data_IF_295720505093
#
_entry.id   IF_295720505093
#
_cell.length_a   1.000
_cell.length_b   1.000
_cell.length_c   1.000
_cell.angle_alpha   90.00
_cell.angle_beta   90.00
_cell.angle_gamma   90.00
#
_symmetry.space_group_name_H-M   'P 1'
#
loop_
_entity.id
_entity.type
_entity.pdbx_description
1 polymer ?
#
# COMPACT_ATOMS: atom_id res chain seq x y z
N UNK A 1 -20.20 31.44 9.73
CA UNK A 1 -19.75 30.38 11.36
C UNK A 1 -19.27 29.17 10.93
N UNK A 2 -20.02 28.41 10.55
CA UNK A 2 -19.83 26.66 9.98
C UNK A 2 -18.68 26.62 9.33
N UNK A 3 -18.30 27.41 8.53
CA UNK A 3 -16.75 27.53 7.80
C UNK A 3 -15.86 27.90 7.83
N UNK A 4 -15.71 28.29 9.22
CA UNK A 4 -14.54 28.94 10.21
C UNK A 4 -14.54 27.34 10.73
N UNK A 5 -15.52 26.93 11.13
CA UNK A 5 -14.82 25.65 12.31
C UNK A 5 -14.39 24.81 11.17
N UNK A 6 -14.51 24.25 10.32
CA UNK A 6 -14.37 23.44 9.63
C UNK A 6 -12.90 23.46 8.78
N UNK A 7 -12.32 24.86 8.75
CA UNK A 7 -10.96 25.35 8.59
C UNK A 7 -10.21 25.21 9.70
N UNK A 8 -10.82 25.56 10.84
CA UNK A 8 -10.06 25.15 12.28
C UNK A 8 -9.57 23.55 12.41
N UNK A 9 -10.60 23.01 12.37
CA UNK A 9 -10.83 21.66 12.71
C UNK A 9 -9.84 20.95 11.51
N UNK A 10 -9.74 21.20 10.16
CA UNK A 10 -8.78 21.09 9.71
C UNK A 10 -7.29 21.24 9.65
N UNK A 11 -7.09 22.06 10.10
CA UNK A 11 -5.42 22.90 10.74
C UNK A 11 -5.09 22.02 11.95
N UNK A 12 -6.24 21.72 12.85
CA UNK A 12 -6.37 20.62 13.30
C UNK A 12 -5.39 19.26 13.52
N UNK A 13 -5.97 18.51 12.60
CA UNK A 13 -5.57 17.71 11.94
C UNK A 13 -3.94 17.17 11.53
N UNK A 14 -3.78 18.52 11.06
CA UNK A 14 -2.63 18.50 10.07
C UNK A 14 -1.35 18.99 11.26
N UNK A 15 -1.36 19.81 12.36
CA UNK A 15 -0.68 19.85 13.48
C UNK A 15 -0.54 18.84 14.30
N UNK A 16 -0.20 18.06 14.02
CA UNK A 16 0.05 16.74 15.18
C UNK A 16 1.92 17.12 15.42
N UNK A 17 1.37 17.80 16.82
CA UNK A 17 2.71 17.75 17.16
C UNK A 17 3.94 16.24 17.48
N UNK A 18 4.27 16.24 16.79
CA UNK A 18 5.72 15.05 16.88
C UNK A 18 6.64 15.97 17.92
N UNK A 19 6.54 15.22 19.22
CA UNK A 19 7.11 15.78 20.20
C UNK A 19 8.57 14.83 20.21
N UNK A 20 9.36 15.38 19.39
CA UNK A 20 10.92 15.27 19.71
C UNK A 20 11.46 15.57 20.56
N UNK A 21 11.62 14.49 21.42
CA UNK A 21 12.40 14.17 22.41
C UNK A 21 13.93 13.95 22.13
N UNK A 22 14.81 15.18 22.45
CA UNK A 22 16.14 15.86 22.14
C UNK A 22 16.66 14.54 23.43
N UNK A 23 16.77 13.03 22.73
CA UNK A 23 17.25 12.67 23.30
C UNK A 23 19.14 12.68 23.03
N UNK A 24 19.84 13.07 24.34
CA UNK A 24 21.25 12.99 24.27
C UNK A 24 21.99 11.66 23.89
N UNK A 25 22.57 11.78 22.61
CA UNK A 25 23.49 10.77 22.12
C UNK A 25 24.17 10.24 22.69
N UNK A 26 23.69 9.14 23.73
CA UNK A 26 24.80 8.49 24.49
C UNK A 26 24.59 7.01 23.61
N UNK A 27 25.77 6.75 23.33
CA UNK A 27 25.91 5.51 22.13
C UNK A 27 25.50 4.46 22.52
N UNK A 28 24.06 3.89 22.75
CA UNK A 28 24.40 2.14 22.81
C UNK A 28 25.47 1.76 22.23
N UNK A 29 25.67 0.36 23.22
CA UNK A 29 26.97 -0.76 22.87
C UNK A 29 26.34 -1.32 21.10
N UNK A 30 26.99 -1.85 20.34
CA UNK A 30 26.30 -2.49 19.41
C UNK A 30 24.88 -3.64 19.72
N UNK A 31 24.17 -3.23 19.35
CA UNK A 31 23.29 -4.20 19.80
C UNK A 31 23.42 -5.39 18.09
N UNK A 32 22.68 -6.02 18.32
CA UNK A 32 22.77 -7.07 16.78
C UNK A 32 21.54 -6.56 16.45
N UNK A 33 21.93 -6.56 15.20
CA UNK A 33 20.56 -6.16 13.52
C UNK A 33 19.92 -7.34 14.17
N UNK A 34 18.53 -6.10 13.93
CA UNK A 34 17.06 -7.04 14.30
C UNK A 34 17.20 -7.85 13.44
N UNK A 35 16.20 -8.77 13.67
CA UNK A 35 15.86 -9.94 12.79
C UNK A 35 15.51 -9.35 11.44
N UNK A 36 15.27 -9.82 10.32
CA UNK A 36 14.63 -9.27 9.28
C UNK A 36 13.16 -9.02 9.21
N UNK A 37 12.30 -9.95 10.19
CA UNK A 37 10.73 -9.58 10.56
C UNK A 37 11.18 -8.52 11.24
N UNK A 38 11.50 -7.97 12.34
CA UNK A 38 11.61 -6.47 12.73
C UNK A 38 11.56 -5.50 12.46
N UNK A 39 12.64 -5.27 11.01
CA UNK A 39 12.53 -4.47 10.21
C UNK A 39 11.05 -4.18 9.11
N UNK A 40 10.68 -5.42 8.88
CA UNK A 40 9.74 -5.54 8.15
C UNK A 40 8.20 -4.88 9.01
N UNK A 41 8.14 -5.00 10.32
CA UNK A 41 7.11 -4.79 11.18
C UNK A 41 7.33 -3.68 11.81
N UNK A 42 9.00 -3.11 11.68
CA UNK A 42 9.13 -1.13 11.92
C UNK A 42 8.32 -0.80 10.82
N UNK A 43 8.79 -1.21 9.43
CA UNK A 43 7.85 -0.26 7.97
C UNK A 43 6.70 -0.50 8.07
N UNK A 44 5.90 -1.43 7.65
CA UNK A 44 4.43 -1.68 7.88
C UNK A 44 4.03 -1.40 9.14
N UNK A 45 4.34 -0.39 10.63
CA UNK A 45 3.83 0.44 11.45
C UNK A 45 3.43 1.48 10.34
N UNK A 46 4.34 2.34 9.81
CA UNK A 46 3.81 3.17 9.08
C UNK A 46 2.70 3.18 7.64
N UNK A 47 2.21 1.85 7.90
CA UNK A 47 1.52 1.90 6.99
C UNK A 47 0.08 2.12 7.52
N UNK A 48 -1.48 2.20 6.42
CA UNK A 48 -2.76 1.97 7.22
C UNK A 48 -3.32 0.50 7.34
N UNK A 49 -2.50 -0.52 7.16
CA UNK A 49 -2.88 -1.65 7.26
C UNK A 49 -1.55 -2.56 7.42
N UNK A 50 -1.12 -2.44 8.51
CA UNK A 50 0.23 -3.06 9.30
C UNK A 50 -0.23 -4.47 8.90
N UNK A 51 -1.14 -5.13 9.17
CA UNK A 51 -1.07 -6.46 9.21
C UNK A 51 -1.27 -7.21 7.93
N UNK A 52 -1.94 -6.51 6.90
CA UNK A 52 -1.82 -7.18 5.78
C UNK A 52 -0.37 -6.47 4.86
N UNK A 53 0.55 -5.51 4.97
CA UNK A 53 1.73 -5.33 5.00
C UNK A 53 2.67 -6.27 5.56
N UNK A 54 2.94 -7.00 6.84
CA UNK A 54 3.57 -8.01 7.40
C UNK A 54 3.41 -9.08 6.74
N UNK A 55 2.13 -10.05 7.19
CA UNK A 55 1.69 -11.06 6.20
C UNK A 55 2.04 -10.95 4.59
N UNK A 56 2.17 -9.93 3.63
CA UNK A 56 2.08 -9.94 2.48
C UNK A 56 3.57 -9.81 2.20
N UNK A 57 4.62 -9.47 2.99
CA UNK A 57 6.00 -8.93 3.19
C UNK A 57 7.01 -10.32 3.72
N UNK A 58 6.05 -10.96 4.53
CA UNK A 58 7.12 -11.87 5.42
C UNK A 58 6.86 -13.10 4.30
N UNK A 59 6.48 -13.32 3.34
CA UNK A 59 6.27 -14.57 2.25
C UNK A 59 7.96 -14.73 1.88
N UNK A 60 8.49 -16.00 1.83
CA UNK A 60 9.87 -16.15 1.55
C UNK A 60 9.81 -15.65 0.21
N UNK A 61 11.26 -15.28 0.03
CA UNK A 61 11.97 -14.36 -1.31
C UNK A 61 11.10 -13.04 -1.44
N UNK A 62 10.04 -12.88 -0.91
CA UNK A 62 9.58 -11.25 -0.76
C UNK A 62 10.85 -10.10 -0.36
N UNK A 63 11.20 -10.12 0.71
CA UNK A 63 12.78 -9.23 1.58
C UNK A 63 13.50 -10.34 1.96
N UNK A 64 14.64 -9.56 1.68
CA UNK A 64 16.23 -10.22 2.26
C UNK A 64 16.45 -10.36 3.00
N UNK A 65 16.92 -11.33 3.60
CA UNK A 65 17.51 -11.53 5.17
C UNK A 65 17.89 -10.61 5.94
N UNK A 66 18.49 -9.31 5.41
CA UNK A 66 19.01 -7.99 6.45
C UNK A 66 18.63 -7.03 5.10
N UNK A 67 17.39 -6.56 5.19
CA UNK A 67 16.94 -5.63 4.06
C UNK A 67 17.19 -4.25 4.78
N UNK A 68 17.89 -3.10 4.08
CA UNK A 68 17.64 -1.83 4.25
C UNK A 68 15.96 -1.66 4.00
N UNK A 69 15.87 -0.02 4.52
CA UNK A 69 14.59 0.47 4.48
C UNK A 69 14.11 0.29 2.90
N UNK A 70 15.20 0.77 1.97
CA UNK A 70 14.62 1.35 1.11
C UNK A 70 14.44 -0.57 -0.02
N UNK A 71 15.26 -1.76 0.60
CA UNK A 71 14.30 -2.58 -0.14
C UNK A 71 13.07 -3.11 0.42
N UNK A 72 12.83 -2.66 1.25
CA UNK A 72 11.28 -2.99 1.98
C UNK A 72 9.93 -2.40 1.08
N UNK A 73 10.53 -1.00 0.57
CA UNK A 73 10.01 -0.63 -0.22
C UNK A 73 9.77 -1.27 -1.38
N UNK A 74 11.03 -1.42 -2.06
CA UNK A 74 10.72 -1.85 -3.18
C UNK A 74 9.93 -3.12 -3.34
N UNK A 75 9.91 -4.07 -2.45
CA UNK A 75 9.74 -5.43 -2.11
C UNK A 75 8.06 -5.33 -2.12
N UNK A 76 7.52 -4.08 -1.12
CA UNK A 76 6.21 -3.76 -1.33
C UNK A 76 5.45 -3.15 -2.34
N UNK A 77 6.02 -2.07 -3.16
CA UNK A 77 5.74 -2.27 -4.47
C UNK A 77 5.59 -3.31 -5.26
N UNK A 78 6.83 -3.65 -5.51
CA UNK A 78 6.91 -5.37 -6.15
C UNK A 78 5.70 -6.08 -6.08
N UNK A 79 5.20 -6.46 -4.64
CA UNK A 79 4.26 -7.29 -4.11
C UNK A 79 2.89 -6.36 -4.47
N UNK A 80 2.48 -5.29 -4.35
CA UNK A 80 1.16 -4.47 -5.04
C UNK A 80 0.80 -4.54 -6.32
N UNK A 81 2.21 -4.25 -7.57
CA UNK A 81 2.25 -4.41 -8.36
C UNK A 81 1.79 -5.40 -8.81
N UNK A 82 1.99 -7.28 -8.25
CA UNK A 82 2.05 -8.38 -8.68
C UNK A 82 0.22 -8.96 -8.32
N UNK A 83 -0.59 -8.04 -7.18
CA UNK A 83 -1.41 -7.96 -6.43
C UNK A 83 -2.60 -6.82 -7.62
N UNK A 84 -2.22 -5.95 -8.22
CA UNK A 84 -2.60 -5.15 -8.87
C UNK A 84 -2.98 -6.15 -10.60
N UNK A 85 -2.17 -6.68 -11.00
CA UNK A 85 -1.74 -7.28 -12.26
C UNK A 85 -3.53 -8.63 -12.12
N UNK A 86 -2.89 -9.31 -10.76
CA UNK A 86 -3.70 -10.76 -10.75
C UNK A 86 -5.56 -9.96 -10.55
N UNK A 87 -5.70 -8.97 -9.93
CA UNK A 87 -6.83 -8.13 -9.72
C UNK A 87 -7.21 -7.92 -10.95
N UNK A 88 -6.53 -7.25 -11.98
CA UNK A 88 -7.10 -6.66 -13.05
C UNK A 88 -7.16 -8.06 -14.21
N UNK A 89 -6.86 -9.52 -14.48
CA UNK A 89 -6.86 -10.51 -14.56
C UNK A 89 -8.30 -11.06 -14.03
N UNK A 90 -8.75 -10.36 -12.82
CA UNK A 90 -9.94 -11.88 -12.50
C UNK A 90 -11.29 -10.87 -12.50
N UNK A 91 -10.91 -9.44 -12.93
CA UNK A 91 -11.74 -8.64 -13.01
C UNK A 91 -12.19 -8.55 -15.00
N UNK A 92 -10.98 -8.77 -15.76
CA UNK A 92 -11.27 -8.94 -17.70
C UNK A 92 -12.16 -10.56 -17.27
N UNK A 93 -11.62 -11.34 -16.14
CA UNK A 93 -12.32 -13.11 -16.31
C UNK A 93 -14.45 -12.50 -15.92
N UNK A 94 -14.11 -11.88 -14.84
CA UNK A 94 -16.14 -11.54 -14.99
C UNK A 94 -16.50 -10.93 -16.15
N UNK A 95 -15.52 -10.25 -16.79
CA UNK A 95 -16.13 -9.39 -17.91
C UNK A 95 -16.35 -10.06 -18.61
N UNK A 96 -15.25 -11.21 -19.19
CA UNK A 96 -15.15 -12.04 -20.50
C UNK A 96 -16.70 -13.54 -19.86
N UNK A 97 -16.49 -13.80 -18.78
CA UNK A 97 -17.80 -14.03 -18.69
C UNK A 97 -19.01 -13.76 -18.56
N UNK A 98 -19.78 -12.54 -18.08
CA UNK A 98 -20.77 -11.96 -18.79
C UNK A 98 -20.74 -11.92 -19.60
N UNK A 99 -20.08 -11.50 -20.73
CA UNK A 99 -20.64 -11.25 -22.31
C UNK A 99 -21.22 -13.03 -23.15
N UNK A 100 -21.09 -14.14 -22.30
CA UNK A 100 -21.42 -15.37 -22.53
C UNK A 100 -22.91 -15.89 -22.14
N UNK A 101 -23.44 -14.62 -21.25
CA UNK A 101 -24.82 -14.50 -20.72
C UNK A 101 -25.55 -13.94 -21.32
N UNK A 102 -26.06 -13.48 -22.78
CA UNK A 102 -25.79 -12.78 -23.70
C UNK A 102 -27.60 -13.27 -23.87
N UNK A 103 -28.48 -13.33 -22.85
CA UNK A 103 -30.19 -13.36 -23.46
C UNK A 103 -30.38 -11.94 -22.58
N UNK A 104 -29.66 -11.39 -22.71
CA UNK A 104 -30.47 -9.13 -22.51
C UNK A 104 -29.22 -8.22 -23.04
N UNK A 105 -30.40 -7.59 -23.59
CA UNK A 105 -29.89 -6.15 -24.54
C UNK A 105 -29.49 -5.19 -23.67
N UNK A 106 -28.32 -5.00 -22.65
CA UNK A 106 -27.90 -4.02 -22.70
C UNK A 106 -26.27 -3.75 -22.56
N UNK A 107 -25.99 -2.97 -23.08
CA UNK A 107 -24.57 -2.96 -22.63
C UNK A 107 -24.12 -2.08 -21.15
N UNK A 108 -23.67 -3.43 -20.40
CA UNK A 108 -22.95 -3.06 -18.91
C UNK A 108 -21.87 -2.71 -19.32
N UNK A 109 -20.88 -1.62 -19.51
CA UNK A 109 -19.93 -1.42 -20.19
C UNK A 109 -19.34 -0.20 -19.56
N UNK A 110 -20.11 0.74 -18.53
CA UNK A 110 -19.80 1.75 -17.49
C UNK A 110 -19.16 1.57 -16.01
N UNK A 111 -19.37 0.44 -15.79
CA UNK A 111 -18.83 0.35 -14.60
C UNK A 111 -17.74 -0.47 -14.27
N UNK A 112 -17.27 -1.62 -14.74
CA UNK A 112 -16.19 -2.38 -15.01
C UNK A 112 -15.00 -1.81 -15.66
N UNK A 113 -15.14 -0.88 -16.63
CA UNK A 113 -14.31 0.26 -17.48
C UNK A 113 -13.39 1.25 -16.11
N UNK A 114 -14.31 1.58 -15.53
CA UNK A 114 -13.72 2.47 -14.34
C UNK A 114 -12.81 1.88 -13.44
N UNK A 115 -12.96 0.32 -13.11
CA UNK A 115 -12.31 0.01 -12.18
C UNK A 115 -10.78 -0.59 -12.89
N UNK A 116 -10.91 -1.40 -14.44
CA UNK A 116 -9.89 -1.28 -15.19
C UNK A 116 -8.97 -0.34 -14.93
N UNK A 117 -9.48 1.06 -15.62
CA UNK A 117 -9.24 1.82 -15.72
C UNK A 117 -8.47 2.75 -14.15
N UNK A 118 -8.69 2.26 -12.92
CA UNK A 118 -8.25 2.39 -11.71
C UNK A 118 -6.93 1.66 -11.27
N UNK A 119 -6.83 0.13 -11.76
CA UNK A 119 -6.36 -0.80 -11.99
C UNK A 119 -4.81 -0.65 -12.54
N UNK A 120 -4.81 0.39 -13.65
CA UNK A 120 -3.95 0.96 -14.63
C UNK A 120 -3.13 1.62 -14.72
N UNK A 121 -4.01 2.50 -13.82
CA UNK A 121 -3.37 4.02 -13.21
C UNK A 121 -1.57 3.69 -12.11
N UNK A 122 -1.70 3.04 -11.35
CA UNK A 122 -0.43 2.69 -10.32
C UNK A 122 0.52 2.19 -11.71
N UNK A 123 0.08 1.35 -11.95
CA UNK A 123 1.22 0.68 -13.10
C UNK A 123 2.42 1.74 -14.05
N UNK A 124 1.60 2.74 -14.47
CA UNK A 124 2.47 4.12 -15.35
C UNK A 124 3.24 4.73 -14.21
N UNK A 125 2.59 4.99 -12.74
CA UNK A 125 3.33 5.71 -11.64
C UNK A 125 4.38 5.04 -11.20
N UNK A 126 4.46 3.49 -11.43
CA UNK A 126 6.01 2.87 -10.40
C UNK A 126 6.71 3.12 -11.41
N UNK A 127 6.79 2.98 -12.60
CA UNK A 127 7.86 2.11 -13.89
C UNK A 127 9.19 3.63 -13.77
N UNK A 128 8.98 4.63 -12.31
CA UNK A 128 10.03 5.87 -12.59
C UNK A 128 11.40 5.51 -11.87
#
# INVERSE_FOLDING_TARGET
>A
MSSIIILLFSLLLFTSPSSSSGHHQTHPPLSPSPPPAAWIRLACKATRYPDVCVSSLSKPGQVPSNPNPSQIIHSAISVSLENLKTAQSEVKSILDASVGNLNAPTPRTSTSSNSLTLCTAPELRIKL
#
